data_IF_085871725048
#
_entry.id   IF_085871725048
#
_cell.length_a   1.000
_cell.length_b   1.000
_cell.length_c   1.000
_cell.angle_alpha   90.00
_cell.angle_beta   90.00
_cell.angle_gamma   90.00
#
_symmetry.space_group_name_H-M   'P 1'
#
loop_
_entity.id
_entity.type
_entity.pdbx_description
1 polymer ?
#
# COMPACT_ATOMS: atom_id res chain seq x y z
N UNK A 1 28.92 15.41 10.94
CA UNK A 1 28.05 14.66 12.17
C UNK A 1 26.72 13.57 11.33
N UNK A 2 26.75 12.46 12.02
CA UNK A 2 25.63 11.37 12.07
C UNK A 2 24.76 12.27 12.53
N UNK A 3 23.69 12.62 11.90
CA UNK A 3 22.44 12.79 12.18
C UNK A 3 21.68 11.43 13.34
N UNK A 4 21.80 11.37 14.59
CA UNK A 4 20.95 10.63 15.26
C UNK A 4 19.76 10.58 14.42
N UNK A 5 19.23 9.32 14.35
CA UNK A 5 18.01 8.75 13.72
C UNK A 5 17.28 8.61 14.55
N UNK A 6 16.51 9.96 14.36
CA UNK A 6 15.18 9.74 15.18
C UNK A 6 14.71 8.61 15.15
N UNK A 7 13.70 8.25 16.04
CA UNK A 7 13.02 7.01 16.55
C UNK A 7 12.03 6.73 15.60
N UNK A 8 12.74 5.46 14.86
CA UNK A 8 11.43 5.28 13.56
C UNK A 8 10.49 4.69 14.36
N UNK A 9 9.48 5.42 14.76
CA UNK A 9 7.73 5.24 15.71
C UNK A 9 7.18 4.23 14.61
N UNK A 10 7.33 3.71 13.03
CA UNK A 10 6.88 2.98 12.65
C UNK A 10 7.51 1.34 12.22
N UNK A 11 8.85 1.21 13.47
CA UNK A 11 9.13 0.00 13.40
C UNK A 11 8.38 -0.94 13.32
N UNK A 12 7.97 -0.67 14.90
CA UNK A 12 6.97 -2.70 15.56
C UNK A 12 5.69 -2.40 14.27
N UNK A 13 4.96 -1.40 14.24
CA UNK A 13 3.85 -1.77 12.88
C UNK A 13 4.60 -1.91 11.49
N UNK A 14 5.29 -2.08 11.47
CA UNK A 14 6.27 -2.63 9.79
C UNK A 14 6.48 -4.13 10.05
N UNK A 15 7.12 -4.29 11.56
CA UNK A 15 7.70 -5.58 12.02
C UNK A 15 6.71 -6.33 11.75
N UNK A 16 5.03 -6.39 12.70
CA UNK A 16 4.31 -7.12 12.66
C UNK A 16 3.60 -7.29 11.29
N UNK A 17 3.20 -6.34 10.41
CA UNK A 17 2.69 -6.47 8.78
C UNK A 17 3.90 -7.48 8.37
N UNK A 18 4.82 -7.12 8.56
CA UNK A 18 6.22 -8.29 7.53
C UNK A 18 5.94 -9.43 8.41
N UNK A 19 5.61 -10.09 9.48
CA UNK A 19 5.68 -11.17 10.00
C UNK A 19 4.19 -11.79 9.80
N UNK A 20 3.67 -11.21 9.08
CA UNK A 20 2.07 -11.83 9.18
C UNK A 20 1.15 -11.88 9.95
N UNK A 21 1.36 -10.85 10.97
CA UNK A 21 0.90 -10.27 12.17
C UNK A 21 -0.03 -9.62 12.14
N UNK A 22 -0.99 -9.64 11.17
CA UNK A 22 -1.65 -8.70 10.51
C UNK A 22 -2.75 -7.96 11.59
N UNK A 23 -3.52 -8.83 12.77
CA UNK A 23 -4.05 -8.10 13.97
C UNK A 23 -3.50 -7.31 14.75
N UNK A 24 -1.89 -7.90 14.85
CA UNK A 24 -1.29 -7.02 16.15
C UNK A 24 -0.51 -5.71 15.15
N UNK A 25 -0.51 -5.53 14.26
CA UNK A 25 -0.43 -4.54 13.19
C UNK A 25 -2.03 -3.31 13.56
N UNK A 26 -2.70 -4.00 13.36
CA UNK A 26 -3.74 -3.11 13.31
C UNK A 26 -4.34 -2.38 14.76
N UNK A 27 -3.71 -3.70 16.48
CA UNK A 27 -4.03 -3.32 17.33
C UNK A 27 -3.38 -2.22 18.16
N UNK A 28 -2.06 -2.16 17.52
CA UNK A 28 -0.53 -1.35 17.56
C UNK A 28 -1.08 -0.16 16.70
N UNK A 29 -1.46 0.29 15.78
CA UNK A 29 -1.49 1.48 15.28
C UNK A 29 -1.54 2.54 15.81
N UNK A 30 -2.07 3.36 17.00
CA UNK A 30 -2.31 4.14 17.50
C UNK A 30 -1.36 4.82 17.97
N UNK A 31 -0.49 5.11 16.83
CA UNK A 31 0.55 6.06 17.50
C UNK A 31 0.65 7.76 17.54
N UNK A 32 0.47 8.24 18.39
CA UNK A 32 1.06 9.74 19.13
C UNK A 32 2.17 10.16 17.99
N UNK A 33 1.52 11.89 17.82
CA UNK A 33 2.93 12.01 17.33
C UNK A 33 3.58 11.85 15.64
N UNK A 34 3.06 11.36 15.07
CA UNK A 34 3.19 10.94 13.61
C UNK A 34 3.37 12.12 12.50
N UNK A 35 4.24 12.03 12.03
CA UNK A 35 4.44 13.22 10.58
C UNK A 35 3.70 12.96 9.93
N UNK A 36 2.60 13.77 8.85
CA UNK A 36 1.83 13.76 8.24
C UNK A 36 2.30 12.35 7.06
N UNK A 37 3.71 12.49 6.56
CA UNK A 37 4.09 10.76 5.97
C UNK A 37 4.13 9.71 6.80
N UNK A 38 4.60 9.54 7.96
CA UNK A 38 4.65 8.73 8.98
C UNK A 38 2.92 8.14 9.31
N UNK A 39 2.10 9.30 9.33
CA UNK A 39 0.69 8.76 9.78
C UNK A 39 0.09 8.10 8.09
N UNK A 40 0.57 8.75 7.10
CA UNK A 40 0.10 7.81 5.83
C UNK A 40 0.59 6.67 5.48
N UNK A 41 1.59 6.67 5.90
CA UNK A 41 2.80 4.94 6.20
C UNK A 41 1.77 3.97 6.98
N UNK A 42 1.47 4.62 8.74
CA UNK A 42 0.87 3.89 9.04
C UNK A 42 -0.68 3.24 8.36
N UNK A 43 -1.50 4.19 8.12
CA UNK A 43 -2.55 3.99 7.62
C UNK A 43 -2.75 2.91 6.12
N UNK A 44 -1.91 3.25 5.55
CA UNK A 44 -1.37 2.17 4.40
C UNK A 44 -0.87 0.64 5.40
N UNK A 45 0.02 0.51 5.78
CA UNK A 45 0.33 -0.57 6.69
C UNK A 45 -1.10 -0.99 7.35
N UNK A 46 -1.88 -0.28 8.07
CA UNK A 46 -3.20 -0.82 8.41
C UNK A 46 -4.41 -1.38 7.95
N UNK A 47 -4.51 -0.51 6.73
CA UNK A 47 -5.37 -1.14 5.43
C UNK A 47 -5.26 -2.13 5.08
N UNK A 48 -3.50 -2.41 4.45
CA UNK A 48 -3.02 -3.54 3.80
C UNK A 48 -3.44 -4.39 4.86
N UNK A 49 -3.42 -4.38 5.94
CA UNK A 49 -3.44 -5.41 6.88
C UNK A 49 -4.76 -6.13 7.08
N UNK A 50 -5.83 -5.03 6.84
CA UNK A 50 -7.42 -5.38 6.66
C UNK A 50 -7.31 -6.12 5.52
N UNK A 51 -6.64 -5.97 3.94
CA UNK A 51 -6.97 -6.59 3.12
C UNK A 51 -6.85 -8.00 3.15
N UNK A 52 -5.66 -8.22 3.94
CA UNK A 52 -4.74 -9.43 4.38
C UNK A 52 -5.40 -10.57 5.13
N UNK A 53 -6.60 -10.18 5.46
CA UNK A 53 -7.46 -10.50 6.72
C UNK A 53 -8.92 -10.60 6.10
N UNK A 54 -8.97 -10.34 4.63
CA UNK A 54 -9.94 -9.96 4.07
C UNK A 54 -11.27 -9.37 4.12
N UNK A 55 -11.05 -8.70 4.56
CA UNK A 55 -11.88 -7.37 5.07
C UNK A 55 -11.65 -6.03 4.47
N UNK A 56 -11.89 -6.60 3.17
CA UNK A 56 -11.67 -5.44 1.32
C UNK A 56 -12.78 -4.55 1.67
N UNK A 57 -14.01 -4.65 1.88
CA UNK A 57 -15.11 -4.04 2.54
C UNK A 57 -14.94 -2.97 3.78
N UNK A 58 -14.14 -3.20 4.52
CA UNK A 58 -13.84 -1.85 5.14
C UNK A 58 -12.94 -0.79 4.70
N UNK A 59 -11.98 -1.61 3.97
CA UNK A 59 -11.07 -0.29 3.22
C UNK A 59 -11.63 0.17 2.40
N UNK A 60 -12.57 -0.40 1.38
CA UNK A 60 -13.60 0.27 0.46
C UNK A 60 -14.27 1.52 0.80
N UNK A 61 -15.05 1.35 2.14
CA UNK A 61 -16.01 2.07 2.92
C UNK A 61 -14.83 3.23 3.76
N UNK A 62 -13.73 3.03 3.89
CA UNK A 62 -13.43 3.93 5.00
C UNK A 62 -11.98 4.78 4.59
N UNK A 63 -11.81 4.61 3.28
CA UNK A 63 -10.77 5.13 2.21
C UNK A 63 -11.50 6.14 1.33
N UNK A 64 -11.61 7.12 1.89
CA UNK A 64 -12.47 8.57 0.64
C UNK A 64 -11.81 8.86 -0.55
N UNK A 65 -12.05 9.15 -1.62
CA UNK A 65 -11.16 9.97 -2.60
C UNK A 65 -10.40 11.04 -2.32
N UNK A 66 -11.31 11.67 -1.18
CA UNK A 66 -9.78 12.84 -0.78
C UNK A 66 -9.07 12.07 -0.14
N UNK A 67 -8.93 11.16 0.04
CA UNK A 67 -7.63 10.58 1.05
C UNK A 67 -5.93 10.84 0.24
N UNK A 68 -5.16 11.18 0.84
CA UNK A 68 -3.47 10.51 -0.04
C UNK A 68 -3.50 9.72 -1.29
N UNK A 69 -3.07 9.57 -2.26
CA UNK A 69 -2.54 8.92 -3.04
C UNK A 69 -2.12 7.32 -3.24
N UNK A 70 -1.25 7.50 -1.81
CA UNK A 70 -1.39 5.76 -1.52
C UNK A 70 -2.21 5.09 -0.83
N UNK A 71 -2.78 5.60 -0.32
CA UNK A 71 -4.62 5.48 0.49
C UNK A 71 -5.69 5.13 -0.63
N UNK A 72 -5.40 5.81 -1.84
CA UNK A 72 -6.05 5.44 -2.92
C UNK A 72 -5.89 4.27 -3.67
N UNK A 73 -4.47 4.10 -3.99
CA UNK A 73 -4.09 2.83 -4.27
C UNK A 73 -4.20 2.00 -3.32
N UNK A 74 -4.19 1.87 -1.97
CA UNK A 74 -4.61 0.77 -0.86
C UNK A 74 -6.26 0.44 -1.22
N UNK A 75 -7.28 1.48 -1.45
CA UNK A 75 -8.09 0.69 -2.06
C UNK A 75 -8.47 0.44 -3.20
N UNK A 76 -7.68 0.83 -4.25
CA UNK A 76 -7.77 0.19 -5.37
C UNK A 76 -7.27 -1.55 -5.66
N UNK A 77 -6.14 -2.00 -4.84
CA UNK A 77 -6.31 -3.24 -4.47
C UNK A 77 -7.43 -3.89 -3.71
N UNK A 78 -7.97 -3.48 -2.70
CA UNK A 78 -9.19 -4.23 -1.72
C UNK A 78 -9.69 -4.54 -3.20
N UNK A 79 -10.78 -3.58 -3.99
CA UNK A 79 -11.29 -3.56 -5.34
C UNK A 79 -11.20 -4.93 -6.04
N UNK A 80 -9.82 -4.89 -6.59
CA UNK A 80 -9.40 -5.69 -7.32
C UNK A 80 -9.20 -7.20 -6.46
N UNK A 81 -9.03 -7.11 -5.45
CA UNK A 81 -9.44 -8.54 -4.38
C UNK A 81 -10.62 -8.30 -4.25
N UNK A 82 -11.90 -8.20 -4.03
CA UNK A 82 -13.03 -8.58 -3.35
C UNK A 82 -13.85 -8.51 -4.99
N UNK A 83 -14.05 -8.36 -5.93
CA UNK A 83 -15.05 -8.57 -6.96
C UNK A 83 -14.13 -8.66 -8.26
N UNK A 84 -14.03 -10.12 -9.15
CA UNK A 84 -13.37 -10.18 -10.47
C UNK A 84 -14.19 -9.62 -11.09
N UNK A 85 -15.07 -9.04 -11.31
CA UNK A 85 -15.26 -8.01 -12.01
C UNK A 85 -15.25 -6.94 -12.72
N UNK A 86 -14.33 -6.54 -11.17
CA UNK A 86 -13.99 -5.36 -10.96
C UNK A 86 -12.14 -4.99 -11.45
N UNK A 87 -11.77 -6.69 -12.07
CA UNK A 87 -10.32 -6.59 -12.03
C UNK A 87 -9.56 -6.07 -13.08
N UNK A 88 -10.42 -5.99 -14.54
CA UNK A 88 -10.03 -5.03 -15.35
C UNK A 88 -10.41 -3.25 -15.66
N UNK A 89 -11.47 -3.00 -14.94
CA UNK A 89 -11.35 -1.46 -14.78
C UNK A 89 -10.18 -1.04 -13.74
N UNK A 90 -9.98 -1.88 -12.83
CA UNK A 90 -8.84 -1.61 -11.60
C UNK A 90 -7.36 -1.81 -12.49
N UNK A 91 -7.16 -2.89 -13.25
CA UNK A 91 -6.01 -2.66 -14.08
C UNK A 91 -5.59 -1.43 -14.97
N UNK A 92 -6.60 -0.88 -15.44
CA UNK A 92 -6.77 -0.24 -16.38
C UNK A 92 -6.20 1.87 -15.66
N UNK A 93 -7.36 1.54 -14.50
CA UNK A 93 -6.74 3.16 -13.93
C UNK A 93 -5.51 2.69 -13.43
N UNK A 94 -5.02 1.86 -12.92
CA UNK A 94 -3.22 1.27 -12.18
C UNK A 94 -2.42 1.78 -13.41
N UNK A 95 -2.68 1.23 -14.67
CA UNK A 95 -2.04 1.48 -15.69
C UNK A 95 -2.05 3.36 -16.18
N UNK A 96 -3.15 3.54 -16.17
CA UNK A 96 -3.11 5.36 -15.73
C UNK A 96 -2.53 5.97 -15.02
N UNK A 97 -2.33 6.00 -14.17
CA UNK A 97 -1.69 5.72 -12.88
C UNK A 97 -0.53 5.72 -12.92
N UNK A 98 0.95 4.76 -13.41
CA UNK A 98 2.11 4.37 -13.51
C UNK A 98 2.34 5.37 -14.66
N UNK A 99 1.24 5.61 -15.51
CA UNK A 99 1.77 6.67 -16.61
C UNK A 99 2.00 7.47 -16.59
N UNK A 100 1.30 8.54 -15.52
CA UNK A 100 1.02 9.98 -14.82
C UNK A 100 2.76 9.82 -14.17
N UNK A 101 3.21 10.77 -14.84
CA UNK A 101 4.95 11.36 -14.36
C UNK A 101 4.44 11.98 -12.70
N UNK A 102 3.90 12.65 -12.37
CA UNK A 102 3.66 13.23 -10.86
C UNK A 102 3.47 12.19 -9.69
N UNK A 103 2.52 10.64 -10.05
CA UNK A 103 2.03 9.76 -9.38
C UNK A 103 2.61 8.27 -9.31
N UNK A 104 3.31 8.29 -10.55
CA UNK A 104 3.90 6.74 -11.15
C UNK A 104 5.35 6.16 -10.16
N UNK A 105 6.01 7.79 -9.63
CA UNK A 105 7.23 7.43 -8.91
C UNK A 105 6.60 7.09 -7.24
N UNK A 106 5.29 7.03 -6.97
CA UNK A 106 4.88 6.64 -5.70
C UNK A 106 5.11 5.48 -5.35
N UNK A 107 6.00 4.87 -4.13
CA UNK A 107 6.25 3.81 -3.72
C UNK A 107 5.26 2.67 -3.65
N UNK A 108 4.38 2.95 -3.03
CA UNK A 108 3.17 2.44 -2.75
C UNK A 108 2.19 2.18 -4.28
N UNK A 109 1.94 2.75 -4.65
CA UNK A 109 1.77 2.66 -6.32
C UNK A 109 2.29 1.32 -7.00
N UNK A 110 3.57 1.20 -7.08
CA UNK A 110 4.64 0.27 -7.66
C UNK A 110 4.52 -0.46 -6.97
N UNK A 111 4.45 -1.04 -5.54
CA UNK A 111 4.49 -2.43 -5.34
C UNK A 111 2.46 -2.86 -5.32
N UNK A 112 1.64 -2.06 -5.27
CA UNK A 112 0.29 -2.95 -5.34
C UNK A 112 0.25 -3.15 -7.36
N UNK A 113 0.99 -2.28 -8.50
CA UNK A 113 0.59 -2.64 -9.53
C UNK A 113 1.85 -3.72 -9.50
N UNK A 114 2.44 -4.32 -8.87
CA UNK A 114 3.40 -5.38 -8.79
C UNK A 114 3.00 -6.64 -8.35
N UNK A 115 1.76 -6.78 -6.97
CA UNK A 115 0.88 -7.69 -6.68
C UNK A 115 -0.07 -7.29 -7.67
N UNK A 116 -0.69 -6.68 -8.31
CA UNK A 116 -2.07 -6.94 -9.20
C UNK A 116 -1.27 -7.91 -10.45
N UNK A 117 -0.38 -6.95 -11.27
CA UNK A 117 0.27 -8.03 -11.77
C UNK A 117 0.54 -9.70 -12.12
N UNK A 118 1.32 -9.46 -10.44
CA UNK A 118 1.73 -11.10 -10.42
C UNK A 118 0.57 -12.08 -10.03
N UNK A 119 -0.56 -11.23 -9.84
CA UNK A 119 -1.88 -12.24 -9.38
C UNK A 119 -2.36 -12.46 -11.27
N UNK A 120 -2.27 -11.51 -12.43
CA UNK A 120 -2.22 -11.54 -13.69
C UNK A 120 -1.48 -12.81 -14.17
N UNK A 121 -0.47 -13.12 -13.53
CA UNK A 121 0.81 -13.73 -14.23
C UNK A 121 1.53 -12.80 -15.15
N UNK A 122 1.50 -11.61 -15.05
CA UNK A 122 2.42 -10.90 -16.17
C UNK A 122 3.70 -10.56 -15.32
N UNK A 123 4.65 -11.12 -14.93
CA UNK A 123 5.45 -11.40 -14.43
C UNK A 123 6.29 -10.41 -14.83
N UNK A 124 6.27 -9.78 -16.32
CA UNK A 124 7.18 -8.62 -16.99
C UNK A 124 6.55 -7.65 -16.60
N UNK A 125 5.64 -7.12 -16.32
CA UNK A 125 5.05 -5.86 -16.13
C UNK A 125 5.01 -5.75 -14.51
N UNK A 126 5.19 -6.53 -13.68
CA UNK A 126 5.80 -6.39 -12.44
C UNK A 126 6.91 -6.21 -12.43
N UNK A 127 7.99 -6.68 -12.68
CA UNK A 127 9.33 -6.90 -12.42
C UNK A 127 10.07 -5.35 -13.13
N UNK A 128 9.13 -4.71 -13.75
CA UNK A 128 8.92 -3.44 -14.87
C UNK A 128 8.23 -2.34 -13.85
N UNK A 129 7.84 -2.54 -12.74
CA UNK A 129 7.64 -1.36 -11.89
C UNK A 129 8.13 -1.81 -10.31
N UNK A 130 8.66 -3.18 -10.19
CA UNK A 130 9.32 -2.94 -8.91
C UNK A 130 10.83 -3.05 -9.16
N UNK A 131 11.20 -3.14 -10.30
CA UNK A 131 13.13 -3.38 -10.33
C UNK A 131 13.61 -1.54 -9.40
N UNK A 132 13.08 -0.60 -9.42
CA UNK A 132 13.51 0.70 -8.98
C UNK A 132 13.05 0.52 -7.85
N UNK A 133 14.08 -0.15 -7.02
CA UNK A 133 13.82 -0.33 -4.98
C UNK A 133 13.77 1.48 -4.51
N UNK A 134 13.59 1.31 -3.11
CA UNK A 134 13.98 2.48 -2.18
C UNK A 134 12.95 2.00 -1.14
N UNK A 135 12.64 1.01 -1.01
CA UNK A 135 11.46 0.68 -0.11
C UNK A 135 11.78 -0.11 0.64
N UNK A 136 11.49 -0.96 1.67
CA UNK A 136 11.56 -2.52 1.89
C UNK A 136 11.00 -3.18 1.05
N UNK A 137 9.71 -3.34 0.22
CA UNK A 137 8.86 -3.35 -0.72
C UNK A 137 9.04 -3.29 -1.98
N UNK A 138 10.24 -2.50 -2.41
CA UNK A 138 10.74 -2.44 -3.24
C UNK A 138 11.96 -2.75 -3.91
#
# INVERSE_FOLDING_TARGET
MAAAAAPDHLFHLRNNFYLGSFQAAINNSDLPNLSPDDAVERDCLVYRSYIALGSYQLVINEIDSAAATPLQVVKLLALYLSNPHDKESTIASLKEWLADPAIGSNAILRLIAGIVFMHEEDYIEALKHTNAGGTMEL
#
